data_IF_628957876490
#
_entry.id   IF_628957876490
#
_cell.length_a   1.000
_cell.length_b   1.000
_cell.length_c   1.000
_cell.angle_alpha   90.00
_cell.angle_beta   90.00
_cell.angle_gamma   90.00
#
_symmetry.space_group_name_H-M   'P 1'
#
loop_
_entity.id
_entity.type
_entity.pdbx_description
1 polymer ?
#
# COMPACT_ATOMS: atom_id res chain seq x y z
N UNK A 1 -12.87 -17.96 10.03
CA UNK A 1 -11.59 -17.29 9.82
C UNK A 1 -11.39 -15.92 10.27
N UNK A 2 -10.56 -15.33 11.30
CA UNK A 2 -10.82 -14.02 11.71
C UNK A 2 -10.33 -13.12 10.53
N UNK A 3 -10.72 -11.90 9.75
CA UNK A 3 -10.90 -11.08 8.91
C UNK A 3 -9.23 -10.52 9.13
N UNK A 4 -8.20 -9.96 8.25
CA UNK A 4 -7.24 -9.66 8.24
C UNK A 4 -6.61 -8.66 7.60
N UNK A 5 -7.37 -8.87 6.02
CA UNK A 5 -7.39 -7.46 5.38
C UNK A 5 -8.73 -6.40 5.22
N UNK A 6 -8.66 -5.26 5.33
CA UNK A 6 -9.88 -4.43 5.46
C UNK A 6 -9.89 -3.29 4.15
N UNK A 7 -10.47 -3.19 3.32
CA UNK A 7 -10.99 -2.37 2.90
C UNK A 7 -11.38 -0.82 3.43
N UNK A 8 -10.89 0.42 2.94
CA UNK A 8 -11.06 1.60 3.65
C UNK A 8 -12.50 1.71 4.17
N UNK A 9 -13.57 1.66 3.04
CA UNK A 9 -14.98 1.22 3.20
C UNK A 9 -15.71 0.76 4.25
N UNK A 10 -14.40 -0.24 4.63
CA UNK A 10 -15.20 -1.11 5.87
C UNK A 10 -14.93 -1.10 7.39
N UNK A 11 -13.93 -0.03 7.25
CA UNK A 11 -13.28 0.56 8.58
C UNK A 11 -14.64 2.15 9.19
N UNK A 12 -13.69 2.45 10.22
CA UNK A 12 -14.03 3.89 10.67
C UNK A 12 -12.95 4.03 11.62
N UNK A 13 -12.90 4.95 12.10
CA UNK A 13 -12.33 6.04 13.49
C UNK A 13 -11.98 5.39 14.83
N UNK A 14 -12.82 4.55 15.20
CA UNK A 14 -12.99 3.34 15.77
C UNK A 14 -11.87 2.39 16.47
N UNK A 15 -11.77 2.02 14.78
CA UNK A 15 -11.23 0.86 14.63
C UNK A 15 -9.25 1.05 14.78
N UNK A 16 -9.13 1.77 15.90
CA UNK A 16 -7.66 2.05 15.43
C UNK A 16 -6.66 0.84 16.33
N UNK A 17 -7.13 0.26 17.14
CA UNK A 17 -6.88 -0.92 17.41
C UNK A 17 -6.14 -2.14 16.29
N UNK A 18 -7.38 -2.10 15.43
CA UNK A 18 -7.11 -2.98 14.29
C UNK A 18 -6.43 -2.55 13.06
N UNK A 19 -7.03 -1.35 12.80
CA UNK A 19 -6.39 -0.67 11.28
C UNK A 19 -5.08 0.35 11.68
N UNK A 20 -4.86 0.38 13.24
CA UNK A 20 -3.88 1.20 13.45
C UNK A 20 -4.34 2.90 13.04
N UNK A 21 -3.42 3.64 13.31
CA UNK A 21 -4.17 5.41 13.42
C UNK A 21 -3.92 5.77 11.85
N UNK A 22 -3.08 5.62 11.00
CA UNK A 22 -3.29 6.31 9.53
C UNK A 22 -4.72 5.48 8.89
N UNK A 23 -4.53 3.74 8.94
CA UNK A 23 -5.78 2.82 8.95
C UNK A 23 -7.32 3.09 8.95
N UNK A 24 -7.37 3.27 10.49
CA UNK A 24 -8.72 4.08 10.85
C UNK A 24 -8.87 5.48 9.91
N UNK A 25 -7.95 6.63 10.24
CA UNK A 25 -8.33 8.03 9.05
C UNK A 25 -8.74 8.07 7.84
N UNK A 26 -8.00 6.84 6.99
CA UNK A 26 -8.31 6.81 6.13
C UNK A 26 -9.57 6.24 6.00
N UNK A 27 -9.84 5.22 6.65
CA UNK A 27 -11.23 4.52 6.96
C UNK A 27 -12.38 5.74 7.04
N UNK A 28 -12.15 6.60 8.22
CA UNK A 28 -13.11 7.26 8.31
C UNK A 28 -13.21 8.61 7.45
N UNK A 29 -12.49 9.14 6.61
CA UNK A 29 -12.48 9.89 5.71
C UNK A 29 -13.05 9.86 4.68
N UNK A 30 -12.72 8.09 3.69
CA UNK A 30 -13.45 7.41 2.81
C UNK A 30 -15.18 7.28 3.25
N UNK A 31 -15.59 7.09 4.72
CA UNK A 31 -16.70 6.88 5.37
C UNK A 31 -17.69 8.70 4.95
N UNK A 32 -16.43 9.68 5.18
CA UNK A 32 -16.94 10.31 5.27
C UNK A 32 -17.17 11.74 3.69
N UNK A 33 -17.11 10.38 2.67
CA UNK A 33 -17.10 10.86 1.55
C UNK A 33 -16.00 11.77 1.14
N UNK A 34 -14.72 11.42 1.18
CA UNK A 34 -13.54 12.65 1.09
C UNK A 34 -13.11 11.71 0.01
N UNK A 35 -12.36 12.41 -1.01
CA UNK A 35 -11.62 11.95 -1.98
C UNK A 35 -10.15 11.80 -1.74
N UNK A 36 -10.76 9.77 -1.06
CA UNK A 36 -9.61 9.48 -0.69
C UNK A 36 -8.95 7.87 -2.12
N UNK A 37 -8.20 7.67 -2.30
CA UNK A 37 -7.82 7.21 -3.21
C UNK A 37 -8.50 5.67 -2.89
N UNK A 38 -9.20 4.34 -3.38
CA UNK A 38 -9.61 3.41 -3.25
C UNK A 38 -8.29 2.32 -2.40
N UNK A 39 -8.44 1.85 -1.17
CA UNK A 39 -6.81 0.38 -0.99
C UNK A 39 -8.03 0.25 0.45
N UNK A 40 -6.72 -0.68 0.99
CA UNK A 40 -7.15 -1.25 2.25
C UNK A 40 -6.01 -1.13 3.27
N UNK A 41 -6.39 -1.43 4.39
CA UNK A 41 -5.42 -1.93 5.20
C UNK A 41 -4.86 -3.34 5.68
N UNK A 42 -3.96 -4.07 5.95
CA UNK A 42 -4.04 -5.06 6.68
C UNK A 42 -3.59 -4.66 8.03
N UNK A 43 -4.54 -5.76 8.76
CA UNK A 43 -4.58 -5.24 10.14
C UNK A 43 -3.42 -5.61 11.01
N UNK A 44 -3.50 -4.88 11.94
CA UNK A 44 -2.46 -4.96 13.38
C UNK A 44 -2.39 -6.44 13.73
N UNK A 45 -3.11 -6.80 13.94
CA UNK A 45 -3.46 -8.53 14.43
C UNK A 45 -2.29 -9.44 12.80
N UNK A 46 -2.56 -9.12 11.90
CA UNK A 46 -1.72 -9.90 10.87
C UNK A 46 -0.60 -9.37 10.79
N UNK A 47 0.28 -8.44 11.31
CA UNK A 47 1.29 -8.15 11.93
C UNK A 47 1.83 -8.71 12.97
N UNK A 48 1.03 -9.05 14.23
CA UNK A 48 1.00 -9.82 15.12
C UNK A 48 1.90 -11.16 14.62
N UNK A 49 0.71 -12.05 14.08
CA UNK A 49 0.65 -12.75 13.13
C UNK A 49 2.34 -13.58 12.59
N UNK A 50 2.38 -12.17 12.01
CA UNK A 50 3.64 -12.21 11.07
C UNK A 50 4.82 -12.42 11.81
N UNK A 51 4.86 -11.74 12.95
CA UNK A 51 6.04 -11.79 14.01
C UNK A 51 6.18 -12.98 14.46
N UNK A 52 4.93 -13.46 15.53
CA UNK A 52 5.02 -14.74 16.11
C UNK A 52 5.09 -15.61 15.00
N UNK A 53 5.12 -15.88 13.79
CA UNK A 53 5.54 -16.63 12.85
C UNK A 53 6.33 -16.92 12.48
N UNK A 54 7.39 -16.47 12.59
CA UNK A 54 8.85 -16.19 12.57
C UNK A 54 9.35 -15.68 11.27
N UNK A 55 8.58 -14.33 10.97
CA UNK A 55 8.26 -13.51 9.56
C UNK A 55 8.29 -14.17 8.84
N UNK A 56 7.33 -14.91 9.01
CA UNK A 56 6.27 -15.62 8.05
C UNK A 56 4.56 -15.23 7.51
N UNK A 57 4.14 -14.96 6.39
CA UNK A 57 3.04 -14.65 5.88
C UNK A 57 2.11 -16.05 6.25
N UNK A 58 0.91 -16.31 6.69
CA UNK A 58 0.35 -17.58 6.77
C UNK A 58 -0.04 -17.21 4.47
N UNK A 59 -0.63 -18.84 4.56
CA UNK A 59 -1.14 -18.71 3.34
C UNK A 59 -2.83 -18.21 3.06
N UNK A 60 -2.72 -18.00 3.96
CA UNK A 60 -4.65 -17.61 4.09
C UNK A 60 -4.04 -15.90 4.28
N UNK A 61 -3.48 -16.00 4.73
CA UNK A 61 -3.38 -14.22 4.82
C UNK A 61 -2.67 -13.51 3.60
N UNK A 62 -1.75 -14.05 2.91
CA UNK A 62 -1.05 -14.27 1.44
C UNK A 62 -2.73 -14.42 0.21
N UNK A 63 -3.25 -14.88 0.27
CA UNK A 63 -5.10 -15.51 -0.95
C UNK A 63 -5.34 -14.28 -0.07
N UNK A 64 -5.94 -13.48 1.27
CA UNK A 64 -6.52 -12.55 1.21
C UNK A 64 -6.21 -11.59 0.63
N UNK A 65 -4.55 -11.11 0.43
CA UNK A 65 -4.03 -9.52 0.06
C UNK A 65 -4.00 -10.21 -1.69
N UNK A 66 -3.58 -10.73 -1.81
CA UNK A 66 -4.03 -10.91 -3.41
C UNK A 66 -5.55 -10.85 -3.98
N UNK A 67 -6.84 -11.42 -3.33
CA UNK A 67 -7.77 -10.89 -3.60
C UNK A 67 -8.09 -9.66 -3.30
N UNK A 68 -7.60 -8.53 -2.34
CA UNK A 68 -7.67 -7.39 -2.32
C UNK A 68 -7.29 -6.79 -3.09
N UNK A 69 -5.70 -7.11 -3.50
CA UNK A 69 -5.16 -6.49 -4.91
C UNK A 69 -6.34 -6.61 -6.23
N UNK A 70 -6.97 -7.81 -6.69
CA UNK A 70 -7.52 -8.26 -7.30
C UNK A 70 -8.55 -6.84 -7.59
N UNK A 71 -9.45 -6.80 -6.28
CA UNK A 71 -10.55 -5.75 -6.54
C UNK A 71 -10.17 -4.94 -6.50
N UNK A 72 -8.78 -4.49 -5.83
CA UNK A 72 -8.48 -2.70 -6.13
C UNK A 72 -8.32 -2.75 -7.57
N UNK A 73 -7.75 -3.46 -8.09
CA UNK A 73 -7.45 -2.97 -9.74
C UNK A 73 -8.65 -3.18 -10.50
N UNK A 74 -9.84 -3.98 -10.29
CA UNK A 74 -11.00 -4.14 -10.84
C UNK A 74 -11.84 -2.52 -10.48
N UNK A 75 -11.47 -2.31 -9.47
CA UNK A 75 -12.46 -0.96 -8.49
C UNK A 75 -11.82 0.12 -9.28
N UNK A 76 -10.46 0.14 -9.79
CA UNK A 76 -9.62 1.39 -10.34
C UNK A 76 -9.60 1.75 -11.50
N UNK A 77 -9.93 0.05 -12.28
CA UNK A 77 -9.64 0.17 -13.82
C UNK A 77 -7.99 0.01 -14.48
N UNK A 78 -7.31 -0.31 -13.26
CA UNK A 78 -5.65 -0.70 -13.48
C UNK A 78 -5.17 -1.28 -13.21
N UNK A 79 -4.13 -2.23 -13.71
CA UNK A 79 -3.04 -2.93 -13.45
C UNK A 79 -1.83 -3.06 -12.98
N UNK A 80 -1.14 -4.15 -12.57
CA UNK A 80 0.38 -4.02 -12.64
C UNK A 80 0.33 -4.55 -13.88
N UNK A 81 -0.28 -5.66 -14.26
CA UNK A 81 0.63 -6.21 -16.14
C UNK A 81 -0.20 -5.26 -17.38
N UNK A 82 -0.66 -4.16 -16.96
CA UNK A 82 -0.94 -3.19 -18.29
C UNK A 82 -0.34 -2.03 -18.26
N UNK A 83 0.73 -1.64 -18.85
CA UNK A 83 1.45 -1.31 -19.25
C UNK A 83 0.83 0.43 -19.72
N UNK A 84 -0.44 0.81 -20.06
CA UNK A 84 -1.08 1.89 -20.60
C UNK A 84 -2.18 1.91 -19.41
N UNK A 85 -2.56 1.04 -18.69
CA UNK A 85 -2.74 1.44 -17.56
C UNK A 85 -2.49 1.07 -16.10
N UNK A 86 -1.39 1.44 -16.10
CA UNK A 86 -0.17 1.32 -14.86
C UNK A 86 -1.16 1.52 -13.18
N UNK A 87 -0.73 0.76 -12.66
CA UNK A 87 -1.39 0.97 -11.08
C UNK A 87 -0.20 1.01 -10.24
N UNK A 88 -0.16 2.43 -9.73
CA UNK A 88 0.88 2.54 -8.45
C UNK A 88 0.29 2.32 -7.37
N UNK A 89 0.61 1.87 -6.58
CA UNK A 89 0.35 1.97 -5.26
C UNK A 89 1.24 2.88 -4.24
N UNK A 90 0.99 3.06 -2.59
CA UNK A 90 1.71 4.06 -1.97
C UNK A 90 1.27 3.12 -0.49
N UNK A 91 2.50 2.38 -0.54
CA UNK A 91 2.28 1.41 0.69
C UNK A 91 2.35 2.30 1.78
N UNK A 92 2.46 2.24 3.42
CA UNK A 92 2.64 3.11 4.34
C UNK A 92 2.26 2.03 5.56
N UNK A 93 3.21 2.30 6.59
CA UNK A 93 3.45 1.53 7.67
C UNK A 93 2.16 2.01 8.58
N UNK A 94 1.47 1.05 9.07
CA UNK A 94 0.36 1.44 10.45
C UNK A 94 1.41 1.55 11.49
N UNK A 95 1.43 2.32 12.50
CA UNK A 95 1.55 2.06 13.58
C UNK A 95 0.17 2.94 14.59
N UNK A 96 0.20 2.25 16.29
CA UNK A 96 -0.78 3.21 17.21
C UNK A 96 -0.67 4.64 16.96
N UNK A 97 0.48 4.76 17.12
CA UNK A 97 0.60 6.49 17.01
C UNK A 97 1.66 6.74 15.89
N UNK A 98 1.32 7.67 14.96
CA UNK A 98 2.35 8.30 14.81
C UNK A 98 3.35 9.30 15.00
N UNK A 99 4.65 9.22 14.25
CA UNK A 99 5.75 9.83 15.25
C UNK A 99 6.32 10.35 13.66
N UNK A 100 6.70 11.62 13.58
CA UNK A 100 7.55 12.20 12.47
C UNK A 100 8.60 10.87 12.52
N UNK A 101 9.31 10.36 10.95
CA UNK A 101 10.60 9.47 10.98
C UNK A 101 10.22 8.04 10.92
N UNK A 102 9.40 7.76 11.88
CA UNK A 102 8.64 6.71 12.36
C UNK A 102 8.77 5.16 11.32
N UNK A 103 8.54 6.24 10.43
CA UNK A 103 8.12 4.23 8.85
C UNK A 103 8.01 5.00 7.15
N UNK A 104 8.88 4.76 6.80
CA UNK A 104 8.67 5.71 5.18
C UNK A 104 7.58 4.96 4.84
N UNK A 105 6.86 5.94 3.69
CA UNK A 105 6.27 5.48 2.65
C UNK A 105 6.92 5.26 1.32
N UNK A 106 6.73 3.86 0.93
CA UNK A 106 6.90 3.09 -0.28
C UNK A 106 5.97 3.78 -1.58
N UNK A 107 6.52 4.79 -1.92
CA UNK A 107 5.61 5.74 -2.91
C UNK A 107 5.80 4.78 -4.51
N UNK A 108 5.34 4.86 -5.65
CA UNK A 108 4.93 4.47 -6.91
C UNK A 108 4.99 3.08 -7.16
N UNK A 109 4.63 2.19 -5.72
CA UNK A 109 4.78 1.00 -5.76
C UNK A 109 4.39 -0.17 -7.13
N UNK A 110 4.27 -0.58 -8.00
CA UNK A 110 4.46 -1.05 -9.08
C UNK A 110 5.48 -0.55 -10.32
N UNK A 111 5.64 0.44 -10.59
CA UNK A 111 6.95 0.84 -11.90
C UNK A 111 7.95 -0.09 -11.33
N UNK A 112 8.41 -0.41 -12.47
CA UNK A 112 10.13 -1.05 -12.80
C UNK A 112 10.30 -0.24 -14.50
N UNK A 113 11.80 -1.03 -14.40
CA UNK A 113 12.55 -0.65 -16.09
C UNK A 113 11.77 -0.30 -17.28
N UNK A 114 10.54 -1.30 -17.11
CA UNK A 114 10.19 -1.21 -18.69
C UNK A 114 8.30 -0.46 -18.83
N UNK A 115 7.94 -0.39 -17.43
CA UNK A 115 6.42 0.59 -17.48
C UNK A 115 6.54 1.58 -16.80
N UNK A 116 7.93 2.38 -16.79
CA UNK A 116 8.38 3.91 -16.36
C UNK A 116 8.52 4.49 -17.57
N UNK A 117 9.05 3.27 -19.11
CA UNK A 117 8.90 4.64 -20.40
C UNK A 117 7.82 4.82 -20.74
N UNK A 118 6.48 3.64 -20.65
CA UNK A 118 5.27 3.83 -20.55
C UNK A 118 4.38 4.94 -19.59
N UNK A 119 5.19 4.99 -18.69
CA UNK A 119 4.17 5.88 -17.55
C UNK A 119 5.00 7.75 -18.70
N UNK A 120 6.03 7.97 -18.72
CA UNK A 120 6.47 8.88 -19.24
C UNK A 120 5.66 9.46 -20.83
N UNK A 121 5.71 8.14 -21.57
CA UNK A 121 4.81 8.20 -22.47
C UNK A 121 3.31 9.22 -22.36
N UNK A 122 2.47 8.17 -21.54
CA UNK A 122 1.28 8.39 -21.07
C UNK A 122 1.06 10.58 -20.54
N UNK A 123 2.27 10.30 -19.50
CA UNK A 123 2.40 11.83 -19.14
C UNK A 123 2.78 12.85 -19.68
N UNK A 124 3.47 12.40 -21.06
CA UNK A 124 4.05 13.17 -21.69
C UNK A 124 5.25 14.56 -21.07
N UNK A 125 5.74 13.36 -20.05
CA UNK A 125 6.49 14.30 -19.08
C UNK A 125 7.90 13.43 -19.01
N UNK A 126 8.88 13.18 -19.37
CA UNK A 126 9.92 12.34 -19.10
C UNK A 126 10.81 12.18 -17.39
N UNK A 127 10.81 13.39 -17.05
CA UNK A 127 11.60 13.77 -16.02
C UNK A 127 10.30 13.47 -14.62
N UNK A 128 9.24 13.62 -14.55
CA UNK A 128 8.25 13.38 -13.76
C UNK A 128 8.31 11.67 -13.58
N UNK A 129 7.73 10.71 -14.79
CA UNK A 129 7.99 9.36 -15.02
C UNK A 129 9.37 8.87 -13.97
N UNK A 130 10.42 9.49 -14.46
CA UNK A 130 11.88 8.84 -13.82
C UNK A 130 11.93 9.52 -12.78
N UNK A 131 11.70 10.70 -12.08
CA UNK A 131 11.48 10.80 -10.73
C UNK A 131 10.52 9.94 -9.74
N UNK A 132 9.55 9.51 -10.48
CA UNK A 132 8.36 8.86 -9.71
C UNK A 132 9.45 7.34 -9.72
N UNK A 133 9.99 6.94 -10.14
CA UNK A 133 10.54 5.45 -10.58
C UNK A 133 12.23 5.97 -9.20
N UNK A 134 12.46 6.94 -9.54
CA UNK A 134 13.76 7.35 -8.29
C UNK A 134 13.26 7.18 -7.33
N UNK A 135 11.90 7.77 -6.58
CA UNK A 135 11.08 8.29 -5.33
C UNK A 135 11.19 6.73 -5.03
N UNK A 136 10.84 5.78 -5.75
CA UNK A 136 10.13 4.40 -5.73
C UNK A 136 11.75 3.52 -4.93
N UNK A 137 12.74 3.24 -5.73
CA UNK A 137 14.07 3.04 -5.42
C UNK A 137 14.73 3.17 -4.54
N UNK A 138 14.47 5.08 -4.24
CA UNK A 138 15.34 5.48 -3.12
C UNK A 138 14.37 4.67 -1.79
N UNK A 139 12.82 4.78 -1.42
CA UNK A 139 11.76 4.39 -0.42
C UNK A 139 12.62 3.58 -0.11
N UNK A 140 12.05 2.28 -1.17
CA UNK A 140 12.62 0.66 -1.43
C UNK A 140 13.65 0.31 -0.89
N UNK A 141 14.97 1.15 -0.78
CA UNK A 141 16.23 1.05 -0.34
C UNK A 141 16.32 1.21 0.88
N UNK A 142 15.79 2.49 1.31
CA UNK A 142 15.95 2.78 2.65
C UNK A 142 14.97 1.87 3.80
N UNK A 143 13.73 1.64 3.15
CA UNK A 143 13.05 0.54 3.81
C UNK A 143 13.22 -0.83 4.07
N UNK A 144 14.09 -1.18 3.18
CA UNK A 144 14.51 -3.09 3.15
C UNK A 144 16.35 -3.30 3.60
N UNK A 145 16.78 -1.97 2.96
CA UNK A 145 18.42 -1.76 3.55
C UNK A 145 18.45 -1.06 4.65
N UNK A 146 18.35 -0.39 5.30
CA UNK A 146 18.41 0.33 6.66
C UNK A 146 17.84 -0.71 8.09
N UNK A 147 17.30 -1.68 7.73
CA UNK A 147 17.02 -2.57 8.98
C UNK A 147 18.30 -3.67 8.51
N UNK A 148 18.74 -4.05 8.14
CA UNK A 148 20.05 -5.06 8.11
C UNK A 148 21.58 -3.99 8.89
N UNK A 149 21.27 -3.02 9.82
CA UNK A 149 22.04 -2.75 10.74
C UNK A 149 22.17 -2.73 12.13
#
# INVERSE_FOLDING_TARGET
MTKRVYRFKEGNAEMKEILGGKGANLAEMTRLGLPVPDGFTISTEACMDYLNNGHSFTTELKKEIEKYLEQLEVSSGKSFDDPENIMLLSVRSGAKFSMPGMMDTVLNLGLNDENVEHLAKITNDEAFAYDCYRRLLKNFCVVFFCFYK
#
